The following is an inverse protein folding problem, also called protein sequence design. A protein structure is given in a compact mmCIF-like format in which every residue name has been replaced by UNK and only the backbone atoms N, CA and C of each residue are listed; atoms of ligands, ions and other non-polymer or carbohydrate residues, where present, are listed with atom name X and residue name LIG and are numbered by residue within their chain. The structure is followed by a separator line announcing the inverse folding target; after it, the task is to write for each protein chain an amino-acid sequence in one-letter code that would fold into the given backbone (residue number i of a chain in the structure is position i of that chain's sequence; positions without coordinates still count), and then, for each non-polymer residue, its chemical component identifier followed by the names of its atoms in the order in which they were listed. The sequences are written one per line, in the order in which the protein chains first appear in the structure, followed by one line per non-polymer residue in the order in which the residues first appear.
data_IF_378719710504
#
_entry.id   IF_378719710504
#
_cell.length_a   1.000
_cell.length_b   1.000
_cell.length_c   1.000
_cell.angle_alpha   90.00
_cell.angle_beta   90.00
_cell.angle_gamma   90.00
#
_symmetry.space_group_name_H-M   'P 1'
#
loop_
_entity.id
_entity.type
_entity.pdbx_description
1 polymer ?
#
# COMPACT_ATOMS: atom_id res chain seq x y z
N UNK A 1 -2.08 -4.11 7.71
CA UNK A 1 -3.05 -5.10 7.22
C UNK A 1 -3.39 -6.35 8.26
N UNK A 2 -2.38 -7.01 8.43
CA UNK A 2 -2.53 -8.59 8.27
C UNK A 2 -3.03 -8.59 10.19
N UNK A 3 -2.31 -7.91 11.27
CA UNK A 3 -3.21 -8.16 12.68
C UNK A 3 -4.76 -8.01 12.12
N UNK A 4 -5.31 -6.69 11.38
CA UNK A 4 -6.50 -6.01 11.21
C UNK A 4 -7.23 -7.87 10.73
N UNK A 5 -6.85 -8.54 9.92
CA UNK A 5 -7.52 -8.99 9.41
C UNK A 5 -7.68 -10.52 10.10
N UNK A 6 -6.69 -10.62 10.81
CA UNK A 6 -6.84 -11.83 12.06
C UNK A 6 -7.98 -11.52 13.03
N UNK A 7 -8.24 -10.70 13.00
CA UNK A 7 -9.31 -10.23 14.25
C UNK A 7 -11.38 -10.24 13.43
N UNK A 8 -11.01 -10.07 11.55
CA UNK A 8 -12.02 -10.54 11.43
C UNK A 8 -11.89 -11.39 11.04
N UNK A 9 -11.47 -12.45 10.99
CA UNK A 9 -11.34 -14.07 10.66
C UNK A 9 -11.88 -14.50 11.87
N UNK A 10 -11.43 -14.36 13.32
CA UNK A 10 -11.73 -14.50 14.82
C UNK A 10 -13.02 -14.25 14.89
N UNK A 11 -13.99 -13.68 13.75
CA UNK A 11 -15.20 -12.81 13.89
C UNK A 11 -16.39 -13.81 12.96
N UNK A 12 -15.36 -14.78 11.86
CA UNK A 12 -16.10 -15.45 11.30
C UNK A 12 -16.44 -15.05 9.99
N UNK A 13 -15.67 -13.25 9.63
CA UNK A 13 -15.79 -12.98 8.21
C UNK A 13 -15.12 -13.92 7.57
N UNK A 14 -16.23 -14.09 6.40
CA UNK A 14 -15.32 -14.18 4.69
C UNK A 14 -14.13 -12.73 4.21
N UNK A 15 -12.81 -13.30 4.00
CA UNK A 15 -11.93 -12.10 3.95
C UNK A 15 -11.49 -12.42 2.55
N UNK A 16 -11.74 -11.54 1.33
CA UNK A 16 -10.89 -11.93 0.04
C UNK A 16 -9.82 -11.03 -0.07
N UNK A 17 -8.14 -11.43 0.17
CA UNK A 17 -6.62 -10.59 -0.22
C UNK A 17 -7.12 -10.43 -1.99
N UNK A 18 -6.29 -9.06 -1.94
CA UNK A 18 -6.17 -8.79 -3.75
C UNK A 18 -4.51 -8.19 -3.05
N UNK A 19 -3.88 -8.09 -4.36
CA UNK A 19 -2.05 -7.52 -4.11
C UNK A 19 -1.60 -7.08 -5.60
N UNK A 20 -1.15 -5.81 -5.94
CA UNK A 20 -0.70 -5.82 -7.67
C UNK A 20 0.35 -7.20 -8.03
N UNK A 21 0.04 -7.32 -9.54
CA UNK A 21 0.60 -8.56 -9.90
C UNK A 21 1.82 -8.18 -10.46
N UNK A 22 2.52 -6.85 -10.04
CA UNK A 22 3.48 -6.55 -10.36
C UNK A 22 4.40 -6.71 -8.70
N UNK A 23 3.68 -7.31 -8.36
CA UNK A 23 4.86 -7.06 -6.71
C UNK A 23 4.96 -8.73 -6.74
N UNK A 24 6.25 -8.81 -7.45
CA UNK A 24 7.14 -10.23 -7.31
C UNK A 24 8.26 -10.38 -6.33
N UNK A 25 8.46 -9.69 -5.12
CA UNK A 25 9.40 -9.58 -4.16
C UNK A 25 9.49 -10.30 -3.70
N UNK A 26 8.52 -11.26 -2.92
CA UNK A 26 8.54 -12.35 -2.27
C UNK A 26 8.06 -13.74 -2.81
N UNK A 27 7.57 -13.97 -3.66
CA UNK A 27 6.80 -15.17 -4.78
C UNK A 27 7.14 -15.31 -5.88
N UNK A 28 7.71 -16.25 -6.68
CA UNK A 28 7.45 -16.39 -7.98
C UNK A 28 5.89 -16.88 -8.47
N UNK A 29 5.56 -17.43 -7.57
CA UNK A 29 4.13 -17.60 -7.78
C UNK A 29 2.91 -16.56 -7.69
N UNK A 30 2.81 -15.52 -7.34
CA UNK A 30 2.42 -14.50 -7.09
C UNK A 30 0.77 -14.72 -6.50
N UNK A 31 0.97 -15.64 -5.48
CA UNK A 31 -0.35 -15.95 -4.72
C UNK A 31 -0.67 -16.08 -3.26
N UNK A 32 0.47 -15.17 -2.70
CA UNK A 32 0.74 -15.29 -1.43
C UNK A 32 1.02 -13.38 -1.15
N UNK A 33 0.47 -12.98 0.29
CA UNK A 33 1.15 -11.72 0.98
C UNK A 33 1.90 -12.42 2.05
N UNK A 34 3.33 -11.78 2.13
CA UNK A 34 4.61 -12.52 3.30
C UNK A 34 4.93 -10.90 3.85
N UNK A 35 4.71 -11.11 4.77
CA UNK A 35 5.53 -10.49 6.41
C UNK A 35 7.06 -10.47 6.14
N UNK A 36 7.58 -9.40 6.33
CA UNK A 36 9.31 -9.38 7.23
C UNK A 36 9.69 -10.42 8.04
N UNK A 37 8.03 -10.76 8.96
CA UNK A 37 8.26 -12.14 9.87
C UNK A 37 7.66 -13.01 9.77
N UNK A 38 7.32 -13.66 7.95
CA UNK A 38 7.19 -14.95 7.85
C UNK A 38 5.67 -15.33 7.74
N UNK A 39 4.94 -14.28 8.08
CA UNK A 39 3.32 -14.21 8.18
C UNK A 39 2.98 -14.70 6.44
N UNK A 40 1.92 -15.35 6.50
CA UNK A 40 1.65 -15.90 4.95
C UNK A 40 0.25 -15.59 5.34
N UNK A 41 -0.70 -15.43 4.02
CA UNK A 41 -1.69 -15.42 3.79
C UNK A 41 -2.24 -15.32 2.15
N UNK A 42 -3.00 -16.33 1.67
CA UNK A 42 -3.92 -16.10 0.35
C UNK A 42 -3.89 -15.41 -0.24
N UNK A 43 -3.68 -14.44 -1.58
CA UNK A 43 -4.33 -13.56 -2.00
C UNK A 43 -4.17 -13.86 -3.27
N UNK A 44 -4.84 -13.07 -4.51
CA UNK A 44 -5.27 -12.72 -5.61
C UNK A 44 -4.40 -11.78 -6.26
N UNK A 45 -3.42 -11.94 -7.44
CA UNK A 45 -2.98 -10.78 -7.98
C UNK A 45 -3.87 -10.60 -8.74
N UNK A 46 -3.66 -8.97 -9.09
CA UNK A 46 -4.41 -7.78 -9.62
C UNK A 46 -3.49 -7.43 -10.46
N UNK A 47 -3.67 -6.60 -11.41
CA UNK A 47 -3.59 -5.90 -12.98
C UNK A 47 -4.15 -4.72 -12.31
N UNK A 48 -5.27 -4.14 -12.38
CA UNK A 48 -6.11 -2.80 -12.42
C UNK A 48 -7.82 -3.22 -11.16
N UNK A 49 -7.44 -2.15 -10.47
CA UNK A 49 -9.30 -2.21 -10.06
C UNK A 49 -10.50 -2.64 -10.78
N UNK A 50 -10.37 -3.34 -11.55
CA UNK A 50 -11.82 -3.94 -12.44
C UNK A 50 -11.63 -5.14 -12.26
N UNK A 51 -10.44 -5.90 -12.04
CA UNK A 51 -10.10 -7.32 -11.79
C UNK A 51 -10.82 -7.97 -10.37
N UNK A 52 -11.14 -7.00 -9.84
CA UNK A 52 -11.73 -7.26 -8.28
C UNK A 52 -13.24 -7.85 -9.09
N UNK A 53 -14.02 -6.45 -9.77
CA UNK A 53 -15.08 -6.68 -10.16
C UNK A 53 -15.41 -7.82 -10.66
N UNK A 54 -14.82 -8.22 -11.70
CA UNK A 54 -14.52 -9.68 -12.34
C UNK A 54 -14.70 -10.97 -11.39
N UNK A 55 -13.70 -10.57 -10.18
CA UNK A 55 -13.82 -11.87 -9.44
C UNK A 55 -14.75 -11.79 -8.68
N UNK A 56 -15.68 -10.60 -8.26
CA UNK A 56 -16.43 -11.22 -7.93
C UNK A 56 -17.75 -11.63 -8.76
N UNK A 57 -17.68 -11.72 -9.98
CA UNK A 57 -18.88 -11.93 -10.95
C UNK A 57 -18.95 -13.47 -10.80
N UNK A 58 -17.71 -14.14 -10.58
CA UNK A 58 -17.78 -15.71 -10.13
C UNK A 58 -17.39 -15.84 -8.44
N UNK A 59 -17.62 -15.25 -8.03
CA UNK A 59 -17.68 -15.53 -6.35
C UNK A 59 -18.01 -14.33 -5.72
N UNK A 60 -18.83 -15.32 -4.60
CA UNK A 60 -19.70 -14.46 -3.68
C UNK A 60 -18.96 -13.45 -3.02
N UNK A 61 -19.72 -12.33 -2.23
CA UNK A 61 -19.44 -10.57 -1.98
C UNK A 61 -18.96 -11.41 -0.57
N UNK A 62 -17.56 -10.91 -0.39
CA UNK A 62 -16.49 -11.47 0.97
C UNK A 62 -17.60 -10.04 1.66
N UNK A 63 -17.19 -10.51 3.32
CA UNK A 63 -17.31 -9.62 4.62
C UNK A 63 -16.46 -8.19 4.26
N UNK A 64 -15.13 -8.90 3.90
CA UNK A 64 -13.86 -8.00 4.16
C UNK A 64 -13.00 -7.88 2.75
N UNK A 65 -13.24 -6.66 2.19
CA UNK A 65 -11.76 -6.97 0.95
C UNK A 65 -10.62 -6.10 1.13
N UNK A 66 -9.10 -6.46 1.34
CA UNK A 66 -8.51 -6.11 1.46
C UNK A 66 -7.05 -6.16 0.41
N UNK A 67 -6.37 -5.13 0.12
CA UNK A 67 -5.51 -4.85 -0.56
C UNK A 67 -4.22 -4.31 -0.58
N UNK A 68 -3.34 -5.19 -0.62
CA UNK A 68 -1.80 -4.90 -0.19
C UNK A 68 -1.13 -4.18 -1.17
N UNK A 69 -0.05 -2.86 -1.30
CA UNK A 69 0.49 -2.06 -1.73
C UNK A 69 -0.14 -1.29 -3.29
N UNK A 70 -1.82 -1.19 -2.69
CA UNK A 70 -2.81 -0.21 -3.28
C UNK A 70 -2.14 0.99 -3.95
N UNK A 71 -1.19 1.41 -4.38
CA UNK A 71 -0.65 2.57 -4.65
C UNK A 71 -0.56 2.29 -6.58
N UNK A 72 0.31 0.87 -6.48
CA UNK A 72 0.49 -0.12 -7.63
C UNK A 72 -0.38 -0.47 -9.03
N UNK A 73 -1.68 -0.39 -7.82
CA UNK A 73 -2.80 -0.89 -8.86
C UNK A 73 -3.77 0.17 -9.34
N UNK A 74 -3.82 0.41 -10.60
CA UNK A 74 -4.31 1.62 -11.48
C UNK A 74 -5.99 1.50 -11.55
N UNK A 75 -6.58 2.33 -11.01
CA UNK A 75 -8.67 2.37 -11.02
C UNK A 75 -8.44 1.50 -9.32
N UNK A 76 -8.27 0.98 -8.70
CA UNK A 76 -8.24 0.47 -7.45
C UNK A 76 -9.29 1.32 -6.63
N UNK A 77 -9.00 2.99 -6.18
CA UNK A 77 -9.53 3.49 -5.31
C UNK A 77 -10.71 3.59 -5.64
N UNK A 78 -11.48 3.73 -7.51
CA UNK A 78 -13.42 4.15 -7.49
C UNK A 78 -13.38 2.36 -7.53
N UNK A 79 -13.09 1.56 -7.40
CA UNK A 79 -13.84 -0.04 -7.53
C UNK A 79 -14.14 0.07 -5.75
N UNK A 80 -13.04 0.34 -4.92
CA UNK A 80 -12.84 0.46 -3.53
C UNK A 80 -13.92 1.36 -2.85
N UNK A 81 -14.30 2.37 -2.98
CA UNK A 81 -15.01 3.06 -2.90
C UNK A 81 -16.24 3.11 -3.19
N UNK A 82 -16.57 1.97 -4.28
CA UNK A 82 -17.73 2.23 -4.89
C UNK A 82 -18.44 0.55 -3.84
N UNK A 83 -17.33 -0.59 -3.93
CA UNK A 83 -17.70 -1.38 -3.06
C UNK A 83 -17.94 -0.88 -1.55
N UNK A 84 -17.32 -0.08 -0.95
CA UNK A 84 -17.29 0.46 0.30
C UNK A 84 -18.83 1.01 0.68
N UNK A 85 -19.65 1.64 -0.54
CA UNK A 85 -20.10 2.47 -0.59
C UNK A 85 -21.42 1.70 -0.61
N UNK A 86 -21.66 0.40 -0.83
CA UNK A 86 -22.26 -0.89 -1.25
C UNK A 86 -22.54 -1.79 0.15
N UNK A 87 -21.62 -1.46 1.64
CA UNK A 87 -21.44 -2.41 2.56
C UNK A 87 -20.45 -2.85 2.34
N UNK A 88 -19.61 -2.94 2.21
CA UNK A 88 -18.15 -3.98 2.15
C UNK A 88 -17.41 -3.08 2.75
N UNK A 89 -16.77 -3.87 4.03
CA UNK A 89 -15.66 -3.58 4.64
C UNK A 89 -14.46 -3.49 4.08
N UNK A 90 -13.19 -2.45 3.47
CA UNK A 90 -12.14 -2.15 2.69
C UNK A 90 -11.56 -2.24 4.19
N UNK A 91 -10.07 -2.84 3.45
CA UNK A 91 -8.82 -2.95 4.26
C UNK A 91 -7.70 -1.83 3.00
N UNK A 92 -7.02 -1.05 3.33
CA UNK A 92 -6.26 -0.87 2.59
C UNK A 92 -4.52 -1.17 3.31
N UNK A 93 -3.35 -1.49 2.79
CA UNK A 93 -1.90 -1.41 2.98
C UNK A 93 -1.57 -0.82 1.82
N UNK A 94 -0.91 0.36 2.06
CA UNK A 94 -0.42 1.35 0.94
C UNK A 94 0.70 2.07 1.57
N UNK A 95 1.49 2.88 0.67
CA UNK A 95 2.09 4.04 0.85
C UNK A 95 1.74 5.28 0.64
N UNK A 96 1.84 6.18 0.56
CA UNK A 96 0.91 7.23 0.14
C UNK A 96 1.70 8.75 -0.55
N UNK A 97 2.64 8.60 -0.52
CA UNK A 97 3.88 9.47 -1.15
C UNK A 97 5.29 8.37 -1.76
N UNK A 98 5.11 8.78 -3.15
CA UNK A 98 6.81 8.63 -3.80
C UNK A 98 7.97 9.14 -2.99
N UNK A 99 8.92 8.72 -3.64
CA UNK A 99 10.12 8.61 -2.84
C UNK A 99 10.70 10.22 -3.36
N UNK A 100 9.86 11.04 -4.37
CA UNK A 100 10.22 12.72 -4.70
C UNK A 100 8.74 12.99 -3.86
N UNK A 101 8.40 12.64 -3.15
CA UNK A 101 7.02 13.47 -2.13
C UNK A 101 5.90 13.63 -2.87
N UNK A 102 5.78 13.31 -4.11
CA UNK A 102 4.51 13.37 -4.73
C UNK A 102 3.67 12.21 -4.34
N UNK A 103 1.99 12.73 -4.11
CA UNK A 103 0.89 12.07 -3.76
C UNK A 103 0.72 10.47 -4.89
N UNK A 104 0.19 9.50 -4.27
CA UNK A 104 -0.40 8.76 -5.24
C UNK A 104 -1.61 8.90 -5.64
N UNK A 105 -2.01 9.00 -7.02
CA UNK A 105 -3.42 9.40 -7.16
C UNK A 105 -4.65 8.26 -6.51
N UNK A 106 -3.99 7.19 -6.52
CA UNK A 106 -5.53 6.11 -5.76
C UNK A 106 -5.57 6.44 -4.26
N UNK A 107 -4.50 6.58 -3.67
CA UNK A 107 -4.30 6.99 -2.34
C UNK A 107 -5.21 8.18 -1.60
N UNK A 108 -4.64 9.31 -2.47
CA UNK A 108 -4.95 10.66 -2.33
C UNK A 108 -6.90 10.36 -2.39
N UNK A 109 -7.11 9.59 -3.64
CA UNK A 109 -8.71 9.63 -3.53
C UNK A 109 -9.57 8.55 -2.57
N UNK A 110 -8.80 7.69 -1.95
CA UNK A 110 -9.39 7.00 -0.68
C UNK A 110 -9.25 7.44 0.55
N UNK A 111 -8.54 8.24 1.19
CA UNK A 111 -8.36 9.19 2.03
C UNK A 111 -9.73 9.87 2.40
N UNK A 112 -10.44 10.30 1.50
CA UNK A 112 -11.84 11.22 2.40
C UNK A 112 -12.63 10.19 2.92
N UNK A 113 -12.75 8.98 2.33
CA UNK A 113 -13.21 7.76 2.46
C UNK A 113 -12.89 7.11 3.45
N UNK A 114 -12.01 6.94 4.22
CA UNK A 114 -11.57 6.40 5.40
C UNK A 114 -12.10 6.81 6.13
N UNK A 115 -12.75 5.52 7.24
CA UNK A 115 -13.18 5.97 8.36
C UNK A 115 -11.95 5.41 9.78
N UNK A 116 -10.77 5.09 9.11
CA UNK A 116 -9.70 4.94 9.97
C UNK A 116 -8.54 5.21 9.15
N UNK A 117 -7.34 5.40 9.59
CA UNK A 117 -6.18 5.91 9.31
C UNK A 117 -5.18 5.95 10.11
N UNK A 118 -3.89 4.35 9.68
CA UNK A 118 -2.71 4.16 10.82
C UNK A 118 -1.61 4.95 9.88
N UNK A 119 -1.05 5.52 10.31
CA UNK A 119 0.31 5.79 9.37
C UNK A 119 1.42 5.10 10.29
N UNK A 120 2.14 4.37 9.61
CA UNK A 120 3.18 3.56 10.05
C UNK A 120 4.35 4.12 10.10
N UNK A 121 5.17 4.36 11.02
CA UNK A 121 6.77 4.63 10.85
C UNK A 121 7.83 3.76 11.07
N UNK A 122 8.78 4.04 10.40
CA UNK A 122 9.98 3.20 10.96
C UNK A 122 10.86 3.50 11.49
N UNK A 123 12.22 3.28 11.80
CA UNK A 123 13.90 3.78 12.58
C UNK A 123 14.07 4.42 11.26
N UNK A 124 14.66 6.04 10.64
CA UNK A 124 14.98 6.42 10.03
C UNK A 124 16.78 5.97 10.27
N UNK A 125 16.77 5.39 8.69
CA UNK A 125 18.03 4.49 7.94
C UNK A 125 19.70 5.35 8.56
N UNK A 126 19.48 6.69 8.74
CA UNK A 126 20.37 7.88 8.72
C UNK A 126 20.44 7.81 10.07
N UNK A 127 19.72 8.29 10.60
CA UNK A 127 20.22 9.49 12.07
C UNK A 127 19.87 7.89 13.03
N UNK A 128 19.13 7.03 13.06
CA UNK A 128 18.51 5.84 13.60
C UNK A 128 17.96 6.63 14.82
N UNK A 129 17.79 7.67 14.81
CA UNK A 129 17.53 8.27 16.47
C UNK A 129 15.61 9.09 16.10
N UNK A 130 15.42 9.04 14.71
CA UNK A 130 13.45 9.83 14.31
C UNK A 130 13.09 9.10 14.04
N UNK A 131 11.47 9.15 13.63
CA UNK A 131 10.25 7.75 12.98
C UNK A 131 11.09 8.35 11.66
N UNK A 132 10.51 7.62 10.97
CA UNK A 132 10.27 7.53 9.52
C UNK A 132 9.15 7.35 8.88
N UNK A 133 8.85 8.51 7.92
CA UNK A 133 7.68 8.04 7.42
C UNK A 133 7.63 8.33 5.91
N UNK A 134 8.67 8.18 5.64
CA UNK A 134 9.55 8.96 3.85
C UNK A 134 10.40 7.32 3.35
N UNK A 135 9.90 7.60 1.90
CA UNK A 135 10.65 6.48 1.60
C UNK A 135 11.90 7.30 0.68
N UNK A 136 12.99 6.87 0.40
CA UNK A 136 14.23 7.07 -0.25
C UNK A 136 14.66 6.33 -1.40
N UNK A 137 14.84 6.81 -2.20
CA UNK A 137 15.01 5.61 -3.21
C UNK A 137 17.15 5.70 -3.57
N UNK A 138 17.45 4.83 -3.57
CA UNK A 138 18.75 4.40 -3.43
C UNK A 138 19.64 4.46 -4.78
N UNK A 139 18.71 4.42 -5.35
CA UNK A 139 19.02 3.64 -7.11
C UNK A 139 18.60 5.09 -7.70
N UNK A 140 19.02 5.22 -9.15
CA UNK A 140 19.06 6.43 -10.24
C UNK A 140 18.08 5.90 -11.50
N UNK A 141 16.86 5.32 -10.73
CA UNK A 141 16.29 5.01 -12.35
C UNK A 141 14.98 6.22 -11.79
N UNK A 142 14.61 6.86 -13.12
CA UNK A 142 13.38 7.77 -12.92
C UNK A 142 12.16 7.34 -13.29
N UNK A 143 12.08 5.72 -12.88
CA UNK A 143 10.40 5.59 -13.30
C UNK A 143 9.95 6.16 -12.07
N UNK A 144 8.17 6.30 -11.85
CA UNK A 144 7.85 6.74 -10.52
C UNK A 144 8.07 5.64 -9.70
N UNK A 145 7.38 4.32 -9.97
CA UNK A 145 7.59 3.02 -9.68
C UNK A 145 8.37 1.91 -9.77
N UNK A 146 9.49 1.68 -8.74
CA UNK A 146 10.48 0.42 -9.17
C UNK A 146 9.95 -0.52 -8.18
N UNK A 147 9.82 -1.33 -8.44
CA UNK A 147 9.67 -2.89 -7.45
C UNK A 147 11.00 -3.12 -6.67
N UNK A 148 10.85 -3.11 -5.40
CA UNK A 148 12.05 -3.32 -4.66
C UNK A 148 12.24 -3.11 -3.47
N UNK A 149 13.01 -4.23 -2.63
CA UNK A 149 13.21 -3.85 -1.25
C UNK A 149 14.05 -3.03 -0.27
N UNK A 150 14.50 -3.25 0.34
CA UNK A 150 15.43 -2.99 1.52
C UNK A 150 16.87 -2.20 0.68
N UNK A 151 17.50 -3.46 -0.74
CA UNK A 151 17.92 -2.90 -1.80
C UNK A 151 17.84 -1.92 -2.45
N UNK A 152 16.76 -1.08 -2.78
CA UNK A 152 16.58 -0.42 -3.65
C UNK A 152 16.07 1.23 -3.01
N UNK A 153 15.27 0.87 -1.46
CA UNK A 153 14.64 1.89 -0.94
C UNK A 153 15.07 1.88 0.63
N UNK A 154 15.17 2.89 1.51
CA UNK A 154 15.07 2.58 2.95
C UNK A 154 14.40 4.29 3.17
N UNK A 155 13.89 3.54 4.46
CA UNK A 155 12.93 4.54 5.29
C UNK A 155 13.89 6.08 5.93
N UNK A 156 13.58 6.87 5.55
CA UNK A 156 14.25 8.53 6.06
C UNK A 156 13.19 9.59 7.15
N UNK A 157 13.33 9.86 8.21
CA UNK A 157 12.86 11.28 8.65
C UNK A 157 12.95 12.44 7.68
N UNK A 158 12.09 13.28 8.22
CA UNK A 158 11.76 14.80 7.57
C UNK A 158 13.45 15.13 7.04
N UNK A 159 14.42 15.12 8.46
CA UNK A 159 15.75 16.13 8.30
C UNK A 159 16.70 15.16 7.21
N UNK A 160 16.49 14.47 7.39
CA UNK A 160 17.40 13.18 6.80
C UNK A 160 17.05 13.20 5.66
N UNK A 161 16.39 13.39 4.94
CA UNK A 161 15.35 13.36 3.30
C UNK A 161 15.87 14.57 2.66
N UNK A 162 16.73 14.11 1.55
CA UNK A 162 17.40 14.98 0.69
C UNK A 162 16.25 16.24 -0.12
N UNK A 163 15.35 15.13 -0.49
CA UNK A 163 14.36 16.19 -1.74
C UNK A 163 13.15 16.44 -0.84
N UNK A 164 12.86 16.03 0.53
CA UNK A 164 11.29 16.18 0.76
C UNK A 164 11.47 17.57 1.62
N UNK A 165 12.94 17.57 2.65
CA UNK A 165 13.09 18.70 3.53
C UNK A 165 13.75 20.14 2.62
N UNK A 166 12.89 20.98 2.03
CA UNK A 166 12.84 22.11 1.28
C UNK A 166 13.15 23.12 2.11
N UNK A 167 14.63 24.09 1.79
CA UNK A 167 14.74 24.85 2.95
C UNK A 167 13.84 25.93 2.62
N UNK A 168 14.05 26.55 3.84
CA UNK A 168 13.26 28.37 4.02
C UNK A 168 13.76 28.60 2.72
N UNK A 169 12.74 29.17 2.14
CA UNK A 169 13.36 30.29 0.96
C UNK A 169 12.83 29.60 -0.94
N UNK A 170 13.09 28.32 -0.33
CA UNK A 170 12.93 27.65 -1.70
C UNK A 170 11.91 26.60 -2.33
N UNK A 171 10.44 27.99 -1.65
CA UNK A 171 8.69 27.62 -2.44
C UNK A 171 9.30 27.85 -3.61
N UNK A 172 8.35 27.32 -4.19
CA UNK A 172 7.83 27.75 -5.91
C UNK A 172 6.52 27.44 -5.74
N UNK A 173 5.77 28.32 -6.53
CA UNK A 173 4.75 28.31 -6.78
C UNK A 173 4.18 27.17 -7.80
#
# INVERSE_FOLDING_TARGET
MLLRLEDCFRQGKKIQIFKPQRDDRYTKDNTTIITHLGWQKESIAIKDGLDILKYLEENDLPDVIAVDEAFMIPGVAKVLIWLFRHGTSIIVSSIELSYAGKPFKEITAMFPWATEVHKMSAVCAVCKRREAHYTYRKTDDDSDIVVGGAESYEPRCWVCHPTINEKPGEYHE
#
